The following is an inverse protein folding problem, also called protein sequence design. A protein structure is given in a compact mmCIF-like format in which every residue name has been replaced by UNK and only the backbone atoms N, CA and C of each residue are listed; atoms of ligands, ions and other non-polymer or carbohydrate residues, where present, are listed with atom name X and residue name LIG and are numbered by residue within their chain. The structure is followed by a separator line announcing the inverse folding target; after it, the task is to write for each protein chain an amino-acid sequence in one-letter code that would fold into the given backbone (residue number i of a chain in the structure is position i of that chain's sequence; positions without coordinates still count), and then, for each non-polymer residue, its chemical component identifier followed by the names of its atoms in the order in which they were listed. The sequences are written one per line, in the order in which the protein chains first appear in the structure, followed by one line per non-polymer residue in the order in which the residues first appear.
data_IF_530423178859
#
_entry.id   IF_530423178859
#
_cell.length_a   1.000
_cell.length_b   1.000
_cell.length_c   1.000
_cell.angle_alpha   90.00
_cell.angle_beta   90.00
_cell.angle_gamma   90.00
#
_symmetry.space_group_name_H-M   'P 1'
#
loop_
_entity.id
_entity.type
_entity.pdbx_description
1 polymer ?
#
# COMPACT_ATOMS: atom_id res chain seq x y z
N UNK A 1 -17.41 -39.00 9.46
CA UNK A 1 -16.65 -38.05 8.41
C UNK A 1 -15.39 -37.59 9.48
N UNK A 2 -14.15 -37.85 8.72
CA UNK A 2 -13.15 -36.66 9.79
C UNK A 2 -12.97 -35.61 8.95
N UNK A 3 -12.55 -34.86 10.56
CA UNK A 3 -12.71 -33.84 10.94
C UNK A 3 -11.39 -32.97 9.69
N UNK A 4 -11.31 -32.83 8.44
CA UNK A 4 -10.38 -32.11 8.04
C UNK A 4 -9.83 -31.27 9.48
N UNK A 5 -8.64 -31.12 9.59
CA UNK A 5 -7.96 -29.70 10.28
C UNK A 5 -7.82 -28.64 9.04
N UNK A 6 -8.56 -27.62 9.13
CA UNK A 6 -8.41 -26.39 9.15
C UNK A 6 -6.82 -25.82 9.22
N UNK A 7 -6.02 -26.11 8.30
CA UNK A 7 -4.88 -25.66 8.31
C UNK A 7 -4.90 -24.03 8.63
N UNK A 8 -4.19 -23.51 9.84
CA UNK A 8 -3.76 -21.96 10.28
C UNK A 8 -3.33 -21.20 8.58
N UNK A 9 -3.85 -20.44 8.49
CA UNK A 9 -3.12 -19.20 7.22
C UNK A 9 -1.31 -19.84 7.85
N UNK A 10 -1.00 -19.66 9.11
CA UNK A 10 0.17 -19.43 9.15
C UNK A 10 0.80 -21.00 8.95
N UNK A 11 0.10 -21.87 8.91
CA UNK A 11 0.68 -23.43 8.26
C UNK A 11 -0.12 -23.68 7.04
N UNK A 12 -0.44 -22.66 6.29
CA UNK A 12 -0.46 -22.27 4.60
C UNK A 12 0.38 -21.77 4.13
N UNK A 13 0.72 -20.40 5.03
CA UNK A 13 1.94 -20.05 4.65
C UNK A 13 3.52 -20.63 4.58
N UNK A 14 3.49 -21.57 5.73
CA UNK A 14 4.59 -22.35 5.90
C UNK A 14 4.47 -23.47 4.63
N UNK A 15 3.28 -24.08 4.60
CA UNK A 15 3.95 -25.05 2.89
C UNK A 15 4.04 -24.13 1.68
N UNK A 16 3.22 -23.48 1.67
CA UNK A 16 3.84 -22.25 0.52
C UNK A 16 5.05 -22.11 0.41
N UNK A 17 5.93 -21.31 1.44
CA UNK A 17 7.02 -21.23 1.79
C UNK A 17 8.23 -22.04 1.52
N UNK A 18 7.59 -23.42 2.01
CA UNK A 18 8.11 -24.75 1.53
C UNK A 18 8.58 -25.23 -0.33
N UNK A 19 6.79 -24.90 -0.73
CA UNK A 19 6.86 -25.02 -2.10
C UNK A 19 7.71 -24.37 -2.90
N UNK A 20 7.74 -23.19 -2.61
CA UNK A 20 8.94 -21.67 -3.41
C UNK A 20 10.25 -22.02 -3.08
N UNK A 21 10.44 -22.47 -2.07
CA UNK A 21 12.14 -22.86 -2.11
C UNK A 21 12.27 -24.14 -2.69
N UNK A 22 11.79 -24.72 -2.58
CA UNK A 22 11.67 -26.37 -3.05
C UNK A 22 11.68 -25.94 -5.10
N UNK A 23 10.70 -25.02 -5.59
CA UNK A 23 10.60 -24.78 -6.48
C UNK A 23 12.17 -23.81 -7.22
N UNK A 24 12.56 -22.57 -5.98
CA UNK A 24 13.89 -22.29 -6.02
C UNK A 24 14.99 -23.12 -6.52
N UNK A 25 15.25 -24.16 -5.70
CA UNK A 25 16.28 -25.27 -5.82
C UNK A 25 16.28 -25.69 -6.79
N UNK A 26 15.12 -26.12 -7.69
CA UNK A 26 14.81 -26.41 -9.18
C UNK A 26 14.78 -25.91 -10.26
N UNK A 27 15.68 -24.34 -10.02
CA UNK A 27 16.04 -23.79 -10.75
C UNK A 27 14.94 -23.01 -11.21
N UNK A 28 13.75 -23.03 -10.64
CA UNK A 28 12.21 -22.20 -11.41
C UNK A 28 12.82 -20.48 -10.99
N UNK A 29 12.12 -19.60 -11.63
CA UNK A 29 12.18 -18.48 -11.32
C UNK A 29 11.20 -17.76 -11.30
N UNK A 30 10.18 -17.66 -10.16
CA UNK A 30 8.75 -17.53 -10.10
C UNK A 30 8.62 -15.83 -10.97
N UNK A 31 7.71 -16.02 -12.33
CA UNK A 31 7.33 -15.61 -13.46
C UNK A 31 5.91 -14.19 -12.78
N UNK A 32 5.80 -14.48 -11.82
CA UNK A 32 4.86 -13.13 -10.93
C UNK A 32 5.85 -12.52 -10.34
N UNK A 33 5.06 -11.25 -10.47
CA UNK A 33 5.56 -9.90 -9.78
C UNK A 33 5.77 -9.56 -8.19
N UNK A 34 5.11 -10.56 -7.54
CA UNK A 34 4.93 -10.78 -5.81
C UNK A 34 4.48 -11.90 -5.31
N UNK A 35 5.44 -12.67 -4.40
CA UNK A 35 5.65 -14.55 -4.11
C UNK A 35 4.04 -14.00 -3.23
N UNK A 36 3.30 -15.45 -3.80
CA UNK A 36 2.09 -15.48 -2.95
C UNK A 36 2.06 -15.59 -1.30
N UNK A 37 3.57 -16.28 -0.51
CA UNK A 37 4.03 -16.07 0.32
C UNK A 37 4.24 -14.70 0.89
N UNK A 38 4.98 -13.61 0.10
CA UNK A 38 4.65 -12.43 0.51
C UNK A 38 3.41 -11.82 0.93
N UNK A 39 2.87 -11.86 -0.25
CA UNK A 39 1.50 -11.61 0.08
C UNK A 39 0.74 -11.57 1.18
N UNK A 40 0.73 -12.91 1.72
CA UNK A 40 0.14 -12.96 2.54
C UNK A 40 0.98 -13.11 4.24
N UNK A 41 2.21 -12.36 3.82
CA UNK A 41 2.92 -12.29 5.16
C UNK A 41 2.97 -10.68 5.28
N UNK A 42 2.62 -10.00 4.30
CA UNK A 42 2.31 -8.68 4.01
C UNK A 42 0.67 -8.30 4.83
N UNK A 43 -0.25 -9.31 4.20
CA UNK A 43 -1.45 -9.50 5.20
C UNK A 43 -1.41 -9.30 6.61
N UNK A 44 -0.75 -10.66 6.94
CA UNK A 44 -0.48 -10.67 8.80
C UNK A 44 -0.07 -9.59 9.03
N UNK A 45 0.90 -9.41 8.95
CA UNK A 45 2.14 -8.07 9.28
C UNK A 45 0.30 -6.99 9.94
N UNK A 46 0.01 -6.25 8.48
CA UNK A 46 -0.95 -5.47 8.16
C UNK A 46 -2.35 -5.89 9.42
N UNK A 47 -2.78 -7.15 9.24
CA UNK A 47 -3.69 -7.95 10.55
C UNK A 47 -2.95 -7.57 11.68
N UNK A 48 -1.62 -7.85 12.24
CA UNK A 48 -0.94 -7.68 13.48
C UNK A 48 -1.08 -6.40 13.76
N UNK A 49 -0.53 -5.20 13.12
CA UNK A 49 -0.58 -3.90 13.38
C UNK A 49 -1.81 -3.53 13.81
N UNK A 50 -2.88 -3.83 12.80
CA UNK A 50 -4.72 -3.61 13.30
C UNK A 50 -4.57 -4.01 14.48
N UNK A 51 -4.23 -5.41 14.83
CA UNK A 51 -4.64 -5.88 16.66
C UNK A 51 -4.24 -4.63 17.22
N UNK A 52 -2.77 -4.52 17.38
CA UNK A 52 -2.04 -3.50 18.22
C UNK A 52 -2.61 -2.18 18.16
N UNK A 53 -3.26 -1.48 17.71
CA UNK A 53 -4.08 -0.66 17.21
C UNK A 53 -4.96 -0.69 18.15
N UNK A 54 -5.79 -1.65 17.84
CA UNK A 54 -7.04 -2.29 18.46
C UNK A 54 -6.91 -2.33 20.14
N UNK A 55 -5.94 -2.69 20.27
CA UNK A 55 -5.38 -2.91 21.95
C UNK A 55 -5.03 -1.33 22.36
N UNK A 56 -4.35 -0.79 21.83
CA UNK A 56 -3.74 0.61 22.39
C UNK A 56 -5.30 1.34 22.91
N UNK A 57 -6.30 1.27 21.24
CA UNK A 57 -7.31 1.86 21.75
C UNK A 57 -8.27 1.36 22.90
N UNK A 58 -8.46 -0.16 23.01
CA UNK A 58 -9.09 -0.52 24.23
C UNK A 58 -8.42 0.03 25.45
N UNK A 59 -7.13 0.62 25.97
CA UNK A 59 -6.44 0.80 26.49
C UNK A 59 -7.17 2.62 26.40
N UNK A 60 -7.32 3.47 25.94
CA UNK A 60 -7.43 4.78 25.73
C UNK A 60 -9.46 4.35 26.22
N UNK A 61 -10.34 3.42 25.67
CA UNK A 61 -11.08 3.18 26.00
C UNK A 61 -11.68 3.26 27.40
N UNK A 62 -10.95 2.82 28.20
CA UNK A 62 -10.45 2.38 29.80
C UNK A 62 -11.18 3.63 30.55
N UNK A 63 -10.51 4.65 29.93
CA UNK A 63 -10.31 6.12 30.80
C UNK A 63 -10.84 7.36 29.99
N UNK A 64 -11.23 7.07 29.17
CA UNK A 64 -13.07 7.90 28.22
C UNK A 64 -14.08 7.14 27.89
N UNK A 65 -14.17 6.06 28.02
CA UNK A 65 -15.24 5.24 27.52
C UNK A 65 -15.43 3.59 28.23
N UNK A 66 -15.52 4.06 29.67
CA UNK A 66 -15.82 2.90 30.55
C UNK A 66 -17.01 1.64 30.04
N UNK A 67 -18.11 2.52 29.86
CA UNK A 67 -18.92 1.80 29.17
C UNK A 67 -18.98 0.73 27.93
N UNK A 68 -17.96 1.07 27.36
CA UNK A 68 -17.33 0.25 26.07
C UNK A 68 -16.80 -1.45 26.45
N UNK A 69 -16.05 -0.88 27.82
CA UNK A 69 -15.62 -1.84 28.31
C UNK A 69 -16.27 -2.88 28.86
N UNK A 70 -17.72 -2.91 29.53
CA UNK A 70 -18.83 -3.42 30.05
C UNK A 70 -19.18 -4.26 29.59
N UNK A 71 -19.11 -3.26 27.56
CA UNK A 71 -20.28 -4.11 26.97
C UNK A 71 -19.70 -5.17 25.96
N UNK A 72 -18.11 -4.95 25.64
CA UNK A 72 -17.18 -6.11 25.89
C UNK A 72 -17.27 -7.23 26.67
N UNK A 73 -16.41 -6.83 27.43
CA UNK A 73 -16.98 -7.91 28.57
C UNK A 73 -18.43 -8.89 28.36
N UNK A 74 -19.36 -8.07 28.81
CA UNK A 74 -20.36 -8.96 28.28
C UNK A 74 -20.66 -9.77 26.68
N UNK A 75 -20.21 -9.11 25.93
CA UNK A 75 -20.19 -10.14 24.17
C UNK A 75 -19.02 -10.58 23.84
N UNK A 76 -17.98 -10.63 24.51
CA UNK A 76 -16.67 -11.79 24.63
C UNK A 76 -17.33 -12.98 24.35
N UNK A 77 -16.69 -14.00 23.43
CA UNK A 77 -17.28 -15.28 23.59
C UNK A 77 -16.98 -15.90 24.36
N UNK A 78 -16.99 -17.00 25.07
CA UNK A 78 -16.56 -18.11 26.01
C UNK A 78 -15.50 -18.53 25.63
N UNK A 79 -14.40 -19.11 26.00
CA UNK A 79 -13.40 -19.39 25.49
C UNK A 79 -12.87 -20.66 24.52
N UNK A 80 -14.02 -21.35 24.60
CA UNK A 80 -14.24 -22.79 24.11
C UNK A 80 -14.09 -22.51 22.46
N UNK A 81 -14.73 -21.05 22.31
CA UNK A 81 -14.60 -21.10 20.55
C UNK A 81 -13.42 -20.66 20.27
N UNK A 82 -12.70 -21.90 19.45
CA UNK A 82 -11.18 -21.96 19.00
C UNK A 82 -10.95 -20.99 18.02
N UNK A 83 -12.22 -20.01 17.44
CA UNK A 83 -11.93 -18.89 16.75
C UNK A 83 -11.30 -17.51 16.92
N UNK A 84 -10.25 -17.14 16.76
CA UNK A 84 -9.36 -15.92 17.24
C UNK A 84 -10.16 -15.26 16.08
N UNK A 85 -11.17 -14.65 16.87
CA UNK A 85 -11.62 -13.02 16.24
C UNK A 85 -10.44 -12.37 15.38
N UNK A 86 -11.21 -12.54 13.71
CA UNK A 86 -10.22 -11.85 12.93
C UNK A 86 -10.02 -10.04 13.34
N UNK A 87 -9.16 -9.59 13.32
CA UNK A 87 -8.82 -8.30 14.08
C UNK A 87 -9.72 -6.92 13.07
N UNK A 88 -10.48 -7.36 12.01
CA UNK A 88 -11.29 -6.95 11.10
C UNK A 88 -12.84 -6.54 11.25
N UNK A 89 -12.83 -7.85 12.69
CA UNK A 89 -14.80 -8.05 12.65
C UNK A 89 -14.32 -7.50 14.28
N UNK A 90 -13.62 -6.89 14.87
CA UNK A 90 -13.77 -6.56 16.24
C UNK A 90 -14.27 -5.59 16.37
N UNK A 91 -15.55 -4.94 16.84
CA UNK A 91 -16.30 -3.91 16.92
C UNK A 91 -15.70 -2.78 17.94
N UNK A 92 -15.37 -1.93 17.10
CA UNK A 92 -14.61 -0.57 18.10
C UNK A 92 -15.48 -0.25 19.14
N UNK A 93 -16.59 -0.13 19.37
CA UNK A 93 -17.85 0.56 20.14
C UNK A 93 -17.65 1.93 20.11
N UNK A 94 -17.62 3.03 19.13
CA UNK A 94 -17.64 3.99 19.33
C UNK A 94 -18.88 4.56 20.09
N UNK A 95 -18.94 5.71 20.60
CA UNK A 95 -20.00 6.09 21.15
C UNK A 95 -21.33 6.59 20.59
N UNK A 96 -21.28 6.80 19.14
CA UNK A 96 -22.25 6.12 18.57
C UNK A 96 -23.17 4.78 18.23
N UNK A 97 -22.14 3.84 18.84
CA UNK A 97 -22.89 2.69 19.06
C UNK A 97 -23.31 2.30 20.20
N UNK A 98 -23.75 3.41 21.24
CA UNK A 98 -24.36 2.74 22.58
C UNK A 98 -25.79 3.46 22.17
N UNK A 99 -26.57 2.99 23.36
CA UNK A 99 -27.83 3.62 23.56
C UNK A 99 -28.40 5.31 23.82
N UNK A 100 -28.81 5.86 23.70
CA UNK A 100 -29.20 7.31 23.79
C UNK A 100 -29.19 7.52 25.23
N UNK A 101 -29.17 6.30 26.08
CA UNK A 101 -29.47 6.55 27.67
C UNK A 101 -28.17 7.11 27.95
N UNK A 102 -26.94 6.06 27.21
CA UNK A 102 -25.74 6.25 27.77
C UNK A 102 -25.12 7.25 27.46
N UNK A 103 -25.23 7.98 26.36
CA UNK A 103 -25.05 8.80 25.26
C UNK A 103 -25.25 10.61 26.14
N UNK A 104 -26.25 10.06 26.74
CA UNK A 104 -26.97 11.42 27.57
C UNK A 104 -26.22 11.69 29.18
N UNK A 105 -25.59 10.94 29.44
CA UNK A 105 -24.76 10.87 30.60
C UNK A 105 -23.42 12.30 30.50
N UNK A 106 -23.38 12.55 31.70
CA UNK A 106 -22.86 13.63 31.84
C UNK A 106 -21.10 13.41 31.44
N UNK A 107 -21.01 12.33 31.70
CA UNK A 107 -19.62 12.13 31.21
C UNK A 107 -19.73 11.73 30.22
N UNK A 108 -19.96 11.03 29.24
CA UNK A 108 -20.12 11.23 28.07
C UNK A 108 -20.15 11.98 26.80
N UNK A 109 -21.29 12.82 27.53
CA UNK A 109 -21.35 14.19 26.56
C UNK A 109 -20.00 14.82 26.25
N UNK A 110 -19.44 15.20 26.84
CA UNK A 110 -17.79 15.40 25.87
C UNK A 110 -17.49 14.84 24.69
N UNK A 111 -17.19 13.04 25.33
CA UNK A 111 -16.60 12.60 23.77
C UNK A 111 -18.01 11.96 23.11
N UNK A 112 -19.05 12.16 22.90
CA UNK A 112 -20.33 12.13 21.97
C UNK A 112 -20.02 13.70 21.14
N UNK A 113 -19.64 14.62 21.65
CA UNK A 113 -19.55 15.90 21.52
C UNK A 113 -18.17 15.95 19.89
N UNK A 114 -16.90 15.17 20.49
CA UNK A 114 -15.82 14.94 19.95
C UNK A 114 -15.94 14.39 18.74
N UNK A 115 -16.88 13.07 18.79
CA UNK A 115 -17.36 12.18 17.92
C UNK A 115 -18.28 13.02 16.57
N UNK A 116 -19.31 13.56 17.32
CA UNK A 116 -19.98 14.39 16.68
C UNK A 116 -19.11 15.09 15.72
N UNK A 117 -18.47 16.14 15.90
CA UNK A 117 -17.43 17.25 15.08
C UNK A 117 -16.76 16.39 14.14
N UNK A 118 -16.09 15.37 14.76
CA UNK A 118 -15.23 14.41 13.87
C UNK A 118 -16.16 13.68 12.70
N UNK A 119 -17.04 12.86 12.72
CA UNK A 119 -18.42 12.59 12.15
C UNK A 119 -18.81 13.89 10.85
N UNK A 120 -19.34 14.58 11.23
CA UNK A 120 -19.67 15.95 10.59
C UNK A 120 -18.50 16.33 9.86
N UNK A 121 -17.39 16.30 9.98
CA UNK A 121 -16.27 17.02 9.17
C UNK A 121 -15.59 16.14 8.24
N UNK A 122 -15.79 14.63 8.65
CA UNK A 122 -15.64 12.98 7.65
C UNK A 122 -16.80 12.88 6.69
N UNK A 123 -17.99 13.58 7.50
CA UNK A 123 -19.16 13.91 6.05
C UNK A 123 -18.88 14.56 4.74
N UNK A 124 -18.33 15.64 5.45
CA UNK A 124 -17.97 16.84 4.28
C UNK A 124 -16.94 16.44 3.58
N UNK A 125 -16.00 15.79 4.20
CA UNK A 125 -14.75 15.42 3.34
C UNK A 125 -15.17 14.35 2.36
N UNK A 126 -15.61 13.61 2.64
CA UNK A 126 -16.14 12.14 1.86
C UNK A 126 -16.90 13.02 0.94
N UNK A 127 -17.59 13.81 0.91
CA UNK A 127 -18.36 14.44 -0.39
C UNK A 127 -17.77 14.80 -0.97
N UNK A 128 -16.87 15.69 -0.36
CA UNK A 128 -16.13 16.38 -1.13
C UNK A 128 -14.95 15.55 -2.05
N UNK A 129 -14.74 14.25 -1.35
CA UNK A 129 -14.20 13.39 -2.08
C UNK A 129 -14.33 12.84 -3.20
N UNK A 130 -16.30 12.31 -3.17
CA UNK A 130 -17.23 12.18 -3.81
C UNK A 130 -17.34 12.79 -4.95
N UNK A 131 -17.46 14.46 -5.04
CA UNK A 131 -17.82 15.36 -5.84
C UNK A 131 -16.35 15.14 -7.03
N UNK A 132 -15.03 15.08 -6.39
CA UNK A 132 -13.71 15.19 -7.19
C UNK A 132 -13.22 14.05 -7.90
N UNK A 133 -13.75 12.44 -7.27
CA UNK A 133 -13.79 11.86 -8.28
C UNK A 133 -14.63 11.93 -9.17
N UNK A 134 -15.91 12.48 -9.40
CA UNK A 134 -16.80 12.42 -10.55
C UNK A 134 -16.53 12.91 -11.44
N UNK A 135 -15.72 14.38 -10.83
CA UNK A 135 -15.05 15.36 -12.47
C UNK A 135 -14.25 14.50 -12.69
N UNK A 136 -12.99 13.75 -12.41
CA UNK A 136 -11.96 13.13 -12.60
C UNK A 136 -12.86 12.19 -13.59
N UNK A 137 -13.57 11.41 -13.09
CA UNK A 137 -14.56 10.34 -14.21
C UNK A 137 -14.98 11.10 -15.29
N UNK A 138 -15.43 11.89 -15.49
CA UNK A 138 -16.17 12.94 -16.07
C UNK A 138 -15.10 13.60 -17.27
N UNK A 139 -14.27 13.90 -16.84
CA UNK A 139 -12.87 14.26 -17.65
C UNK A 139 -12.01 13.27 -18.23
N UNK A 140 -12.25 12.02 -17.80
CA UNK A 140 -11.37 10.63 -17.84
C UNK A 140 -12.34 10.10 -19.50
N UNK A 141 -13.52 10.73 -18.83
CA UNK A 141 -14.77 10.21 -20.25
C UNK A 141 -14.57 10.61 -21.52
N UNK A 142 -14.63 12.35 -21.22
CA UNK A 142 -14.15 13.48 -22.15
C UNK A 142 -12.60 13.27 -23.00
N UNK A 143 -11.85 12.57 -22.46
CA UNK A 143 -10.73 12.49 -23.02
C UNK A 143 -10.53 10.84 -23.67
N UNK A 144 -11.55 10.06 -23.29
CA UNK A 144 -12.22 8.74 -23.88
C UNK A 144 -12.55 9.22 -25.35
N UNK A 145 -13.70 10.26 -25.59
CA UNK A 145 -14.21 10.51 -26.66
C UNK A 145 -13.62 11.32 -27.90
N UNK A 146 -12.43 11.93 -27.26
CA UNK A 146 -11.70 12.74 -27.89
C UNK A 146 -10.57 11.85 -28.52
N UNK A 147 -9.66 11.34 -28.00
CA UNK A 147 -8.29 11.06 -27.95
C UNK A 147 -8.35 9.45 -28.31
N UNK A 148 -9.32 8.75 -27.52
CA UNK A 148 -9.08 6.88 -27.45
C UNK A 148 -10.30 6.36 -28.13
N UNK A 149 -11.34 6.63 -28.90
CA UNK A 149 -12.34 6.43 -29.58
C UNK A 149 -11.23 6.42 -31.02
N UNK A 150 -11.88 4.87 -31.33
CA UNK A 150 -11.37 4.47 -32.52
C UNK A 150 -9.61 4.43 -32.51
N UNK A 151 -8.96 4.10 -31.42
CA UNK A 151 -7.13 3.76 -31.00
C UNK A 151 -7.58 1.81 -30.41
N UNK A 152 -6.70 1.03 -31.12
CA UNK A 152 -7.03 -0.11 -30.79
C UNK A 152 -6.82 -0.31 -29.09
N UNK A 153 -7.23 -2.13 -28.95
CA UNK A 153 -7.22 -2.10 -27.48
C UNK A 153 -6.86 -2.20 -26.41
N UNK A 154 -5.75 -1.86 -26.74
CA UNK A 154 -4.29 -1.65 -25.30
C UNK A 154 -4.71 -0.12 -24.42
N UNK A 155 -4.70 0.57 -24.80
CA UNK A 155 -5.43 1.81 -24.39
C UNK A 155 -6.90 2.08 -23.83
N UNK A 156 -7.87 1.63 -24.39
CA UNK A 156 -9.07 0.62 -23.96
C UNK A 156 -8.85 0.43 -23.07
N UNK A 157 -8.05 -0.72 -22.25
CA UNK A 157 -8.41 -1.68 -21.41
C UNK A 157 -7.72 -0.79 -19.95
N UNK A 158 -6.43 -0.11 -20.66
CA UNK A 158 -5.82 0.65 -19.77
C UNK A 158 -6.88 1.72 -18.88
N UNK A 159 -7.68 2.36 -19.67
CA UNK A 159 -8.79 3.19 -19.60
C UNK A 159 -9.36 2.62 -18.44
N UNK A 160 -10.18 1.80 -19.11
CA UNK A 160 -10.99 0.64 -18.06
C UNK A 160 -10.31 0.23 -17.06
N UNK A 161 -9.48 0.51 -16.43
CA UNK A 161 -9.00 -0.09 -15.35
C UNK A 161 -8.70 1.17 -14.43
N UNK A 162 -8.13 1.95 -14.96
CA UNK A 162 -8.36 2.92 -14.32
C UNK A 162 -10.02 3.78 -13.35
N UNK A 163 -10.98 3.51 -14.76
CA UNK A 163 -12.08 4.00 -14.51
C UNK A 163 -12.45 2.94 -13.25
N UNK A 164 -12.58 1.85 -13.30
CA UNK A 164 -13.09 0.79 -12.03
C UNK A 164 -12.39 1.14 -10.85
N UNK A 165 -10.89 1.95 -11.50
CA UNK A 165 -10.42 2.13 -9.75
C UNK A 165 -10.60 3.51 -8.94
N UNK A 166 -11.60 4.19 -9.85
CA UNK A 166 -12.23 5.39 -9.39
C UNK A 166 -13.39 5.07 -8.99
N UNK A 167 -14.14 4.30 -9.65
CA UNK A 167 -15.32 3.91 -9.15
C UNK A 167 -15.39 3.23 -8.24
N UNK A 168 -14.38 1.85 -7.77
CA UNK A 168 -14.24 1.81 -6.54
C UNK A 168 -14.12 2.91 -4.82
N UNK A 169 -12.99 4.25 -5.46
CA UNK A 169 -12.92 4.70 -4.94
C UNK A 169 -14.41 5.68 -3.97
N UNK A 170 -15.03 5.65 -5.36
CA UNK A 170 -16.50 6.49 -5.12
C UNK A 170 -17.41 5.77 -4.10
N UNK A 171 -17.72 4.46 -4.60
CA UNK A 171 -18.16 3.66 -3.68
C UNK A 171 -17.76 3.43 -2.13
N UNK A 172 -16.39 3.56 -2.07
CA UNK A 172 -15.70 3.33 -0.65
C UNK A 172 -15.81 4.57 0.63
N UNK A 173 -15.94 5.83 -0.89
CA UNK A 173 -15.96 7.06 -0.03
C UNK A 173 -18.14 7.20 0.32
N UNK A 174 -18.59 6.55 -0.64
CA UNK A 174 -19.86 6.89 -0.04
C UNK A 174 -20.40 6.26 1.31
N UNK A 175 -19.74 4.41 1.35
CA UNK A 175 -20.13 3.67 2.57
C UNK A 175 -19.60 4.62 3.69
N UNK A 176 -18.06 5.27 3.57
CA UNK A 176 -17.88 6.40 4.34
C UNK A 176 -18.83 7.38 4.71
N UNK A 177 -19.11 8.31 4.14
CA UNK A 177 -20.43 9.10 4.39
C UNK A 177 -21.54 8.70 5.14
N UNK A 178 -22.11 7.15 4.54
CA UNK A 178 -23.21 6.64 5.47
C UNK A 178 -23.73 6.50 6.41
N UNK A 179 -22.13 5.50 7.00
CA UNK A 179 -21.52 5.93 8.58
C UNK A 179 -21.32 6.50 9.28
N UNK A 180 -20.95 7.78 8.84
CA UNK A 180 -20.69 9.20 9.36
C UNK A 180 -22.22 9.84 9.34
N UNK A 181 -23.05 9.72 8.37
CA UNK A 181 -24.40 10.67 8.51
C UNK A 181 -25.14 9.58 9.53
N UNK A 182 -24.83 8.27 9.72
CA UNK A 182 -25.74 7.07 10.40
C UNK A 182 -25.37 7.71 11.98
N UNK A 183 -24.30 7.81 12.17
CA UNK A 183 -23.47 7.93 13.33
C UNK A 183 -24.24 9.84 14.07
N UNK A 184 -24.07 10.53 13.02
CA UNK A 184 -24.94 12.00 13.60
C UNK A 184 -26.35 11.88 13.84
N UNK A 185 -26.78 11.05 12.91
CA UNK A 185 -28.55 10.89 12.92
C UNK A 185 -28.60 10.09 14.66
N UNK A 186 -27.65 9.49 15.50
CA UNK A 186 -27.70 8.93 16.67
C UNK A 186 -27.22 10.01 18.15
N UNK A 187 -26.06 10.72 17.43
CA UNK A 187 -25.25 11.68 18.27
C UNK A 187 -26.05 12.96 18.38
N UNK A 188 -27.05 13.43 17.21
CA UNK A 188 -27.86 14.57 17.09
C UNK A 188 -28.73 14.65 16.18
N UNK A 189 -30.06 14.22 16.86
CA UNK A 189 -30.97 13.85 16.22
C UNK A 189 -32.05 15.15 15.21
N UNK A 190 -31.46 16.28 15.87
CA UNK A 190 -32.06 17.90 15.75
C UNK A 190 -31.17 18.90 15.01
N UNK A 191 -29.81 18.28 14.34
CA UNK A 191 -29.07 18.96 14.44
C UNK A 191 -29.30 19.72 13.21
N UNK A 192 -28.87 21.42 12.87
CA UNK A 192 -28.47 21.89 11.34
C UNK A 192 -27.97 21.75 10.35
N UNK A 193 -26.70 19.97 10.86
CA UNK A 193 -26.44 19.27 9.95
C UNK A 193 -27.30 19.10 8.95
N UNK A 194 -28.76 18.29 9.29
CA UNK A 194 -29.69 17.40 8.71
C UNK A 194 -29.85 18.57 6.57
N UNK A 195 -29.94 19.85 6.60
CA UNK A 195 -30.21 20.80 6.04
C UNK A 195 -28.97 20.86 4.81
N UNK A 196 -27.76 20.47 5.64
CA UNK A 196 -26.45 20.39 4.44
C UNK A 196 -26.51 19.26 4.20
N UNK A 197 -26.83 18.28 4.71
CA UNK A 197 -26.29 16.43 4.95
C UNK A 197 -27.36 15.80 4.56
N UNK A 198 -27.69 15.49 3.33
CA UNK A 198 -29.06 14.47 2.95
C UNK A 198 -28.62 13.51 3.01
N UNK A 199 -29.68 12.60 2.58
CA UNK A 199 -29.57 11.02 2.35
C UNK A 199 -28.76 11.01 1.22
N UNK A 200 -27.75 10.46 0.64
CA UNK A 200 -26.94 10.43 0.02
C UNK A 200 -27.98 8.79 -1.16
N UNK A 201 -28.55 8.93 -1.95
CA UNK A 201 -28.54 7.74 -2.87
C UNK A 201 -27.62 7.41 -3.63
N UNK A 202 -28.35 6.41 -4.26
CA UNK A 202 -27.01 5.75 -5.83
C UNK A 202 -27.19 6.45 -6.82
N UNK A 203 -28.52 7.16 -6.84
CA UNK A 203 -29.22 7.90 -8.04
C UNK A 203 -28.57 9.08 -8.19
N UNK A 204 -28.25 9.72 -6.69
CA UNK A 204 -27.42 10.94 -6.36
C UNK A 204 -25.85 10.93 -6.75
N UNK A 205 -25.05 10.20 -6.83
CA UNK A 205 -24.01 9.90 -7.03
C UNK A 205 -23.74 9.71 -8.88
N UNK A 206 -24.12 11.21 -9.42
CA UNK A 206 -23.31 11.21 -10.98
C UNK A 206 -22.76 12.67 -10.74
N UNK A 207 -22.21 12.84 -12.27
CA UNK A 207 -21.48 13.81 -12.53
C UNK A 207 -22.14 15.09 -12.57
N UNK A 208 -21.89 15.86 -12.39
CA UNK A 208 -22.58 17.31 -12.92
C UNK A 208 -22.58 18.32 -13.97
N UNK A 209 -22.23 17.76 -14.96
CA UNK A 209 -22.97 17.38 -16.13
C UNK A 209 -23.82 16.36 -17.08
N UNK A 210 -24.72 16.10 -17.84
CA UNK A 210 -25.34 15.61 -18.47
C UNK A 210 -24.69 14.43 -19.40
N UNK A 211 -24.81 12.59 -18.69
CA UNK A 211 -23.98 12.22 -19.31
C UNK A 211 -24.54 11.53 -20.74
N UNK A 212 -23.92 11.77 -21.50
CA UNK A 212 -24.67 11.75 -23.46
C UNK A 212 -24.98 10.70 -23.81
N UNK A 213 -25.11 9.51 -22.30
CA UNK A 213 -26.06 8.35 -22.86
C UNK A 213 -27.32 8.72 -22.33
N UNK A 214 -27.19 9.42 -21.30
CA UNK A 214 -29.41 9.91 -20.82
C UNK A 214 -29.87 10.15 -21.63
N UNK A 215 -30.82 9.74 -21.73
CA UNK A 215 -32.28 10.40 -22.98
C UNK A 215 -32.27 11.79 -22.72
N UNK A 216 -33.14 12.33 -23.43
CA UNK A 216 -33.20 13.66 -23.83
C UNK A 216 -34.14 14.39 -22.76
N UNK A 217 -34.82 13.71 -21.53
CA UNK A 217 -34.88 14.58 -20.56
C UNK A 217 -34.37 15.68 -20.12
N UNK A 218 -35.18 16.49 -19.27
CA UNK A 218 -34.53 17.15 -18.38
C UNK A 218 -33.59 17.13 -17.12
N UNK A 219 -31.84 16.95 -17.69
CA UNK A 219 -31.52 16.63 -16.42
C UNK A 219 -31.14 17.43 -15.28
N UNK A 220 -31.39 16.71 -13.72
CA UNK A 220 -31.82 17.55 -12.68
C UNK A 220 -30.34 17.15 -11.61
N UNK A 221 -29.64 18.43 -11.77
CA UNK A 221 -28.41 17.99 -11.19
C UNK A 221 -28.28 17.72 -9.88
N UNK A 222 -27.45 16.81 -9.20
CA UNK A 222 -27.80 15.96 -8.13
C UNK A 222 -27.37 17.43 -6.74
N UNK A 223 -28.26 16.62 -5.56
CA UNK A 223 -27.43 17.73 -4.46
C UNK A 223 -26.59 17.75 -4.26
N UNK A 224 -25.65 16.97 -4.64
CA UNK A 224 -24.53 16.84 -3.89
C UNK A 224 -23.36 17.88 -4.64
N UNK A 225 -24.32 18.55 -5.68
CA UNK A 225 -23.48 19.60 -6.62
C UNK A 225 -24.06 21.16 -5.84
N UNK A 226 -25.56 21.32 -5.32
CA UNK A 226 -25.73 21.84 -4.57
C UNK A 226 -25.20 22.84 -3.83
N UNK A 227 -24.16 23.13 -3.43
CA UNK A 227 -23.59 24.30 -2.16
C UNK A 227 -24.44 25.63 -1.78
N UNK A 228 -25.20 24.88 -0.82
CA UNK A 228 -26.34 26.50 -0.20
C UNK A 228 -25.28 27.52 0.12
N UNK A 229 -23.84 27.53 0.87
CA UNK A 229 -23.03 28.63 1.02
C UNK A 229 -22.46 28.98 -0.54
N UNK A 230 -22.48 28.81 -1.85
CA UNK A 230 -22.15 29.51 -2.62
C UNK A 230 -23.14 30.83 -2.72
N UNK A 231 -23.45 31.37 -2.39
CA UNK A 231 -23.25 32.59 -2.81
C UNK A 231 -22.37 33.47 -2.33
N UNK A 232 -21.36 33.59 -3.26
CA UNK A 232 -20.32 34.98 -3.30
C UNK A 232 -19.39 34.55 -4.68
N UNK A 233 -19.00 33.36 -4.95
CA UNK A 233 -17.81 33.45 -5.81
C UNK A 233 -18.49 33.15 -7.63
N UNK A 234 -18.44 34.40 -7.99
CA UNK A 234 -19.13 34.66 -9.66
C UNK A 234 -18.33 33.61 -10.18
N UNK A 235 -17.99 31.55 -10.29
CA UNK A 235 -17.47 31.31 -10.90
C UNK A 235 -18.85 30.02 -11.57
N UNK A 236 -18.95 30.29 -12.93
CA UNK A 236 -19.70 28.87 -13.34
C UNK A 236 -19.15 27.68 -13.22
N UNK A 237 -20.27 26.87 -13.32
CA UNK A 237 -19.37 25.33 -13.00
C UNK A 237 -18.93 24.74 -13.62
N UNK A 238 -18.66 24.66 -14.94
CA UNK A 238 -17.27 24.58 -15.94
C UNK A 238 -15.97 25.35 -15.02
N UNK A 239 -16.50 26.79 -14.66
CA UNK A 239 -15.27 27.22 -14.05
C UNK A 239 -14.63 26.81 -13.02
N UNK A 240 -15.73 25.67 -11.94
CA UNK A 240 -15.34 24.83 -11.24
C UNK A 240 -14.86 23.93 -11.28
N UNK A 241 -15.12 23.31 -12.76
CA UNK A 241 -14.54 22.23 -12.96
C UNK A 241 -13.62 22.13 -13.55
N UNK A 242 -12.97 23.23 -14.51
CA UNK A 242 -11.77 23.42 -14.75
C UNK A 242 -10.67 23.59 -13.80
N UNK A 243 -11.20 24.34 -12.86
CA UNK A 243 -10.24 24.46 -11.43
C UNK A 243 -9.75 23.01 -10.62
N UNK A 244 -10.91 22.51 -10.40
CA UNK A 244 -10.39 20.67 -9.87
C UNK A 244 -9.94 19.98 -10.95
N UNK A 245 -10.03 20.15 -12.18
CA UNK A 245 -8.71 19.67 -13.21
C UNK A 245 -7.49 20.18 -13.34
N UNK A 246 -7.27 21.47 -13.28
CA UNK A 246 -6.01 21.74 -12.78
C UNK A 246 -5.34 21.50 -11.32
N UNK A 247 -5.86 21.24 -10.80
CA UNK A 247 -5.78 20.68 -9.27
C UNK A 247 -5.25 19.40 -9.40
N UNK A 248 -5.70 18.57 -10.57
CA UNK A 248 -5.21 16.96 -10.66
C UNK A 248 -4.44 17.24 -11.43
N UNK A 249 -4.31 17.83 -12.34
CA UNK A 249 -3.53 17.82 -13.17
C UNK A 249 -2.28 18.25 -12.68
N UNK A 250 -1.87 19.36 -11.52
CA UNK A 250 -0.55 19.53 -10.67
C UNK A 250 -0.32 18.73 -9.94
N UNK A 251 -1.02 18.10 -9.20
CA UNK A 251 -0.88 16.69 -8.23
C UNK A 251 -0.23 15.73 -9.41
N UNK A 252 -0.91 15.03 -9.98
CA UNK A 252 -0.11 14.39 -11.31
C UNK A 252 1.20 14.60 -11.31
N UNK A 253 1.27 15.83 -12.35
CA UNK A 253 2.70 16.09 -12.38
C UNK A 253 3.62 16.40 -11.35
N UNK A 254 3.42 16.83 -10.10
CA UNK A 254 4.16 16.51 -9.26
C UNK A 254 4.55 14.92 -8.52
N UNK A 255 3.20 14.48 -8.62
CA UNK A 255 3.60 12.87 -8.73
C UNK A 255 4.34 12.27 -9.62
N UNK A 256 4.66 12.57 -10.86
CA UNK A 256 5.30 12.53 -12.03
C UNK A 256 6.76 13.12 -11.59
N UNK A 257 6.90 13.96 -11.46
CA UNK A 257 8.54 14.41 -10.57
C UNK A 257 8.85 14.51 -9.82
N UNK A 258 8.16 13.85 -8.41
CA UNK A 258 8.72 13.20 -7.34
C UNK A 258 9.41 11.72 -8.12
N UNK A 259 8.45 10.55 -8.65
CA UNK A 259 8.74 9.53 -9.42
C UNK A 259 9.99 9.67 -10.04
N UNK A 260 10.37 10.87 -11.01
CA UNK A 260 11.70 11.48 -11.89
C UNK A 260 12.91 11.46 -10.53
N UNK A 261 12.43 12.26 -9.82
CA UNK A 261 13.30 12.34 -8.29
C UNK A 261 13.64 10.79 -8.15
N UNK A 262 12.95 10.00 -7.57
CA UNK A 262 13.20 8.74 -6.83
C UNK A 262 13.86 7.81 -7.82
N UNK A 263 13.93 8.15 -9.00
CA UNK A 263 14.32 7.00 -10.24
C UNK A 263 15.79 7.32 -9.84
N UNK A 264 16.22 8.72 -9.98
CA UNK A 264 17.93 9.41 -10.04
C UNK A 264 18.19 9.19 -8.91
N UNK A 265 17.42 8.99 -7.42
CA UNK A 265 18.12 8.62 -6.06
C UNK A 265 17.97 7.31 -6.13
N UNK A 266 17.47 6.56 -6.56
CA UNK A 266 17.66 5.09 -6.48
C UNK A 266 18.86 4.72 -6.99
N UNK A 267 18.89 5.05 -8.35
CA UNK A 267 20.51 5.03 -9.14
C UNK A 267 22.19 5.71 -8.30
N UNK A 268 21.45 6.56 -7.77
CA UNK A 268 22.75 6.90 -6.85
C UNK A 268 22.88 6.28 -5.66
N UNK A 269 21.43 5.96 -4.85
CA UNK A 269 21.75 5.26 -3.65
C UNK A 269 22.65 3.81 -3.87
N UNK A 270 22.13 2.75 -4.94
CA UNK A 270 23.06 1.81 -5.53
C UNK A 270 24.34 2.67 -5.20
N UNK A 271 25.04 3.41 -6.12
CA UNK A 271 26.12 3.70 -6.50
C UNK A 271 26.60 4.05 -5.04
N UNK A 272 26.15 5.08 -3.93
CA UNK A 272 26.53 4.95 -2.68
C UNK A 272 26.87 3.81 -1.79
N UNK A 273 25.77 2.94 -1.93
CA UNK A 273 26.40 1.58 -1.16
C UNK A 273 27.53 0.56 -1.80
N UNK A 274 27.31 0.74 -3.08
CA UNK A 274 28.76 0.10 -3.66
C UNK A 274 29.98 0.96 -3.31
N UNK A 275 30.21 2.06 -3.15
CA UNK A 275 31.35 3.12 -3.29
C UNK A 275 31.12 2.88 -0.98
N UNK A 276 30.12 3.06 -0.57
CA UNK A 276 30.25 2.85 1.13
C UNK A 276 31.37 1.67 1.33
N UNK A 277 31.13 0.26 0.50
CA UNK A 277 31.27 -0.94 1.05
C UNK A 277 32.78 -0.54 0.34
N UNK A 278 33.23 -0.46 -0.61
CA UNK A 278 35.02 -0.11 -1.08
C UNK A 278 35.76 0.55 -0.04
N UNK A 279 34.70 1.79 0.22
CA UNK A 279 35.58 2.84 0.95
C UNK A 279 36.17 1.44 2.60
N UNK A 280 35.05 1.31 3.25
CA UNK A 280 35.11 0.93 4.46
C UNK A 280 35.79 -0.61 4.07
N UNK A 281 35.95 -1.30 3.03
CA UNK A 281 37.19 -2.28 2.97
C UNK A 281 38.55 -1.65 2.84
N UNK A 282 38.50 -0.55 2.23
CA UNK A 282 40.43 -0.16 2.22
C UNK A 282 40.38 0.49 3.90
N UNK A 283 39.21 0.89 5.06
CA UNK A 283 39.26 1.56 5.88
C UNK A 283 39.90 0.19 6.70
N UNK A 284 39.39 -0.94 6.56
CA UNK A 284 39.39 -2.33 6.78
C UNK A 284 41.27 -2.45 6.80
N UNK A 285 41.53 -2.37 5.44
CA UNK A 285 43.34 -2.62 5.06
C UNK A 285 44.14 -1.60 6.10
N UNK A 286 43.60 -0.46 5.91
CA UNK A 286 44.05 0.66 6.83
C UNK A 286 44.72 -0.36 8.32
N UNK A 287 43.68 -0.79 8.75
CA UNK A 287 43.90 -0.63 9.78
C UNK A 287 44.55 -1.98 10.72
N UNK A 288 44.88 -2.53 9.56
CA UNK A 288 45.94 -3.58 9.95
C UNK A 288 47.26 -3.00 10.73
N UNK A 289 47.64 -2.18 9.72
CA UNK A 289 48.66 -1.39 10.08
C UNK A 289 48.83 -0.58 11.23
N UNK A 290 47.17 -0.14 12.08
CA UNK A 290 47.51 0.91 13.07
C UNK A 290 48.09 0.88 14.72
N UNK A 291 48.09 -0.82 14.39
CA UNK A 291 48.75 -1.11 15.80
C UNK A 291 49.93 -1.61 15.56
N UNK A 292 50.93 -1.21 16.11
CA UNK A 292 52.50 -1.24 15.95
C UNK A 292 52.66 -1.85 17.51
N UNK A 293 52.46 -1.37 18.89
CA UNK A 293 53.32 -1.67 19.94
C UNK A 293 52.78 -2.69 20.63
N UNK A 294 52.73 -4.17 20.28
CA UNK A 294 51.90 -5.42 20.85
C UNK A 294 52.88 -6.88 20.52
N UNK A 295 52.34 -8.01 20.87
CA UNK A 295 53.34 -9.31 20.66
C UNK A 295 53.23 -9.83 19.40
N UNK A 296 53.93 -9.88 18.34
CA UNK A 296 53.68 -10.45 16.94
C UNK A 296 52.32 -11.58 16.92
N UNK A 297 52.31 -11.95 17.54
CA UNK A 297 50.72 -13.19 17.61
C UNK A 297 49.74 -12.52 17.52
N UNK A 298 49.46 -11.68 18.45
CA UNK A 298 48.33 -10.10 18.45
C UNK A 298 48.27 -9.81 16.58
N UNK A 299 49.44 -8.76 16.47
CA UNK A 299 49.78 -8.16 15.34
C UNK A 299 49.10 -9.71 14.33
N UNK A 300 50.01 -10.91 14.08
CA UNK A 300 49.10 -11.50 12.73
C UNK A 300 47.69 -11.87 12.93
N UNK A 301 47.20 -11.87 14.49
CA UNK A 301 45.10 -12.29 14.59
C UNK A 301 45.02 -11.08 13.86
N UNK A 302 45.46 -9.52 14.52
CA UNK A 302 44.43 -8.46 13.84
C UNK A 302 44.67 -8.12 12.53
N UNK A 303 45.90 -8.15 12.20
CA UNK A 303 45.72 -8.13 10.37
C UNK A 303 44.98 -9.66 9.85
N UNK A 304 44.92 -10.45 10.30
CA UNK A 304 43.92 -11.65 9.56
C UNK A 304 42.75 -11.41 9.84
N UNK A 305 42.12 -10.74 10.87
CA UNK A 305 41.01 -10.21 10.95
C UNK A 305 40.43 -8.95 10.35
N UNK A 306 41.25 -8.28 10.28
CA UNK A 306 41.14 -6.84 9.42
C UNK A 306 41.32 -7.46 7.61
N UNK A 307 41.97 -8.75 7.58
CA UNK A 307 41.81 -9.05 6.19
C UNK A 307 40.68 -9.07 5.58
N UNK A 308 40.18 -10.54 6.42
CA UNK A 308 38.71 -10.84 6.45
C UNK A 308 37.68 -10.39 6.35
N UNK A 309 37.63 -9.08 7.34
CA UNK A 309 36.34 -7.74 7.30
C UNK A 309 36.96 -7.08 6.26
N UNK A 310 37.65 -6.69 5.29
CA UNK A 310 37.76 -6.41 4.53
C UNK A 310 37.49 -6.99 3.20
N UNK A 311 37.63 -8.17 3.17
CA UNK A 311 37.03 -9.14 2.26
C UNK A 311 35.47 -9.80 2.16
N UNK A 312 35.08 -9.79 2.79
CA UNK A 312 33.57 -9.25 3.58
C UNK A 312 32.90 -8.07 2.65
N UNK A 313 33.50 -7.14 3.20
CA UNK A 313 32.79 -5.58 2.45
C UNK A 313 33.27 -5.84 0.84
N UNK A 314 34.63 -6.33 0.58
CA UNK A 314 34.43 -6.96 -1.06
C UNK A 314 33.22 -7.79 -1.44
N UNK A 315 32.99 -8.23 -0.99
CA UNK A 315 31.90 -9.89 -1.26
C UNK A 315 30.70 -8.97 -1.45
N UNK A 316 30.20 -7.68 -0.72
CA UNK A 316 28.86 -7.23 -0.33
C UNK A 316 29.19 -6.29 -2.24
N UNK A 317 30.30 -5.73 -2.38
CA UNK A 317 30.23 -4.89 -3.27
C UNK A 317 30.00 -5.84 -4.85
N UNK A 318 30.55 -6.78 -4.85
CA UNK A 318 29.94 -8.05 -5.93
C UNK A 318 28.73 -8.35 -5.69
N UNK A 319 28.44 -9.02 -4.73
CA UNK A 319 26.82 -9.26 -4.75
C UNK A 319 25.65 -8.10 -5.38
N UNK A 320 26.00 -6.74 -4.36
CA UNK A 320 25.13 -5.47 -4.55
C UNK A 320 25.52 -5.21 -6.34
N UNK A 321 26.28 -5.20 -6.83
CA UNK A 321 26.93 -4.74 -8.42
C UNK A 321 26.10 -6.17 -9.26
N UNK A 322 26.59 -7.28 -8.86
CA UNK A 322 25.66 -8.27 -9.76
C UNK A 322 23.97 -8.36 -9.78
N UNK A 323 23.53 -8.26 -8.81
CA UNK A 323 22.02 -8.34 -8.66
C UNK A 323 21.43 -6.84 -9.82
N UNK A 324 22.03 -5.54 -9.08
CA UNK A 324 21.67 -4.41 -9.31
C UNK A 324 21.77 -4.08 -10.93
N UNK A 325 22.90 -4.59 -11.53
CA UNK A 325 23.57 -4.25 -13.08
C UNK A 325 22.65 -5.50 -13.82
N UNK A 326 22.04 -6.48 -13.13
CA UNK A 326 21.27 -7.37 -14.12
C UNK A 326 19.66 -7.10 -14.10
N UNK A 327 19.37 -6.49 -13.31
CA UNK A 327 18.07 -5.95 -13.02
C UNK A 327 17.81 -4.43 -13.65
N UNK A 328 18.92 -3.72 -13.56
CA UNK A 328 18.78 -2.39 -14.90
C UNK A 328 19.46 -3.14 -15.72
N UNK A 329 19.79 -3.97 -16.35
CA UNK A 329 19.88 -4.31 -17.77
C UNK A 329 18.67 -4.93 -18.68
N UNK A 330 17.86 -5.63 -17.15
CA UNK A 330 16.62 -5.85 -17.87
C UNK A 330 15.46 -4.84 -18.17
N UNK A 331 15.99 -4.01 -17.74
CA UNK A 331 14.96 -2.78 -17.72
C UNK A 331 15.58 -1.71 -18.87
N UNK A 332 16.50 -1.85 -19.45
CA UNK A 332 17.12 -1.33 -20.58
C UNK A 332 17.88 0.01 -20.33
N UNK A 333 18.22 -0.12 -18.51
CA UNK A 333 18.81 1.05 -17.71
C UNK A 333 20.64 0.88 -17.69
N UNK A 334 21.21 1.77 -17.62
CA UNK A 334 22.93 1.39 -17.90
C UNK A 334 23.33 2.56 -16.75
N UNK A 335 23.50 2.59 -15.62
CA UNK A 335 24.31 3.32 -14.82
C UNK A 335 25.78 3.70 -15.28
N UNK A 336 26.25 5.42 -15.10
CA UNK A 336 27.38 5.23 -15.02
C UNK A 336 28.50 5.05 -14.44
N UNK A 337 28.05 4.34 -13.18
CA UNK A 337 29.27 3.99 -12.38
C UNK A 337 29.08 2.17 -12.82
N UNK A 338 28.19 1.67 -13.29
CA UNK A 338 27.79 0.37 -13.80
C UNK A 338 29.54 0.12 -14.26
N UNK A 339 29.86 0.37 -15.46
CA UNK A 339 31.54 0.68 -16.24
C UNK A 339 32.35 0.03 -15.37
N UNK A 340 32.53 0.61 -13.96
CA UNK A 340 33.67 0.07 -13.49
C UNK A 340 33.58 -1.29 -12.93
N UNK A 341 32.44 -1.83 -12.63
CA UNK A 341 31.93 -3.10 -12.41
C UNK A 341 32.14 -4.36 -13.73
N UNK A 342 31.83 -3.52 -14.87
CA UNK A 342 31.28 -4.47 -15.67
C UNK A 342 32.50 -5.82 -15.95
N UNK A 343 33.47 -5.71 -15.84
CA UNK A 343 34.65 -6.75 -15.92
C UNK A 343 34.78 -7.90 -15.37
N UNK A 344 34.60 -7.26 -13.43
CA UNK A 344 34.39 -8.21 -12.57
C UNK A 344 33.11 -9.09 -12.59
N UNK A 345 31.69 -8.26 -12.77
CA UNK A 345 30.52 -9.06 -13.03
C UNK A 345 30.55 -9.94 -13.80
N UNK A 346 31.21 -9.61 -15.19
CA UNK A 346 31.51 -10.65 -16.20
C UNK A 346 32.59 -12.11 -16.03
N UNK A 347 33.34 -11.69 -14.87
CA UNK A 347 34.44 -12.81 -14.59
C UNK A 347 33.64 -13.59 -13.68
N UNK A 348 32.60 -13.57 -12.82
CA UNK A 348 31.95 -14.09 -11.97
C UNK A 348 30.53 -14.41 -12.35
N UNK A 349 29.83 -13.97 -13.16
CA UNK A 349 28.75 -14.81 -14.28
C UNK A 349 29.81 -15.97 -15.03
N UNK A 350 30.85 -15.80 -15.50
CA UNK A 350 31.24 -16.51 -16.28
C UNK A 350 31.57 -18.14 -15.20
N UNK A 351 32.24 -17.61 -13.91
CA UNK A 351 32.58 -18.54 -13.53
C UNK A 351 31.06 -19.70 -12.89
N UNK A 352 29.92 -18.50 -12.65
CA UNK A 352 28.84 -19.76 -11.83
C UNK A 352 28.29 -20.18 -12.98
N UNK A 353 28.08 -20.18 -14.33
CA UNK A 353 27.90 -21.00 -15.53
C UNK A 353 28.86 -22.00 -15.59
N UNK A 354 30.14 -21.86 -15.02
CA UNK A 354 30.83 -23.24 -14.65
C UNK A 354 30.60 -24.07 -13.68
N UNK A 355 30.62 -23.30 -12.85
CA UNK A 355 30.12 -23.83 -11.86
C UNK A 355 28.62 -24.98 -12.10
N UNK A 356 27.64 -24.27 -12.54
CA UNK A 356 26.39 -24.72 -12.74
C UNK A 356 26.68 -25.80 -13.84
N UNK A 357 27.53 -25.68 -14.69
CA UNK A 357 28.09 -27.23 -15.65
C UNK A 357 28.93 -27.97 -14.88
N UNK A 358 29.61 -27.81 -14.11
CA UNK A 358 30.21 -28.75 -13.77
C UNK A 358 29.20 -29.51 -12.50
N UNK A 359 28.47 -28.96 -11.91
CA UNK A 359 27.65 -29.61 -10.68
C UNK A 359 26.68 -30.94 -11.84
N UNK A 360 25.90 -30.33 -12.98
CA UNK A 360 25.47 -30.61 -13.98
C UNK A 360 26.18 -32.11 -14.74
N UNK A 361 27.63 -32.00 -14.54
CA UNK A 361 28.28 -33.27 -14.93
C UNK A 361 28.60 -34.07 -13.70
N UNK A 362 28.02 -33.98 -12.51
CA UNK A 362 27.96 -35.26 -11.09
C UNK A 362 29.40 -34.83 -10.47
N UNK A 363 30.39 -33.96 -10.76
CA UNK A 363 31.68 -33.38 -10.18
C UNK A 363 31.21 -33.23 -8.91
N UNK A 364 31.56 -33.90 -7.82
CA UNK A 364 31.38 -33.24 -6.27
C UNK A 364 32.21 -31.93 -5.84
N UNK A 365 31.44 -30.85 -6.10
CA UNK A 365 31.74 -30.36 -4.99
C UNK A 365 31.00 -29.49 -3.93
N UNK A 366 32.36 -29.46 -3.07
CA UNK A 366 31.50 -28.98 -1.77
C UNK A 366 31.20 -27.56 -1.97
N UNK A 367 29.24 -27.56 -2.12
CA UNK A 367 28.84 -26.41 -1.63
C UNK A 367 28.51 -26.03 -0.28
N UNK A 368 29.64 -24.99 -0.16
CA UNK A 368 29.74 -24.03 1.31
C UNK A 368 28.23 -23.11 0.80
N UNK A 369 27.37 -23.84 1.31
CA UNK A 369 25.84 -23.32 1.70
C UNK A 369 26.41 -22.56 2.78
N UNK A 370 26.90 -20.91 2.81
CA UNK A 370 26.86 -19.80 4.31
C UNK A 370 25.05 -19.79 3.46
N UNK A 371 24.13 -19.85 4.03
CA UNK A 371 22.55 -19.36 4.98
C UNK A 371 22.89 -17.84 5.24
N UNK A 372 22.84 -17.03 4.69
CA UNK A 372 22.78 -15.39 4.82
C UNK A 372 21.27 -15.12 4.57
N UNK A 373 20.73 -16.04 5.28
CA UNK A 373 19.02 -15.32 5.88
C UNK A 373 19.68 -13.47 6.52
N UNK A 374 19.61 -13.09 5.59
CA UNK A 374 18.64 -11.29 5.83
C UNK A 374 18.04 -10.83 5.41
N UNK A 375 16.59 -10.85 6.72
CA UNK A 375 15.24 -10.09 6.24
C UNK A 375 15.35 -9.19 5.58
N UNK A 376 15.45 -8.65 4.86
CA UNK A 376 15.55 -6.95 3.94
C UNK A 376 13.80 -6.51 4.51
N UNK A 377 13.62 -5.96 4.95
CA UNK A 377 12.36 -5.00 5.70
C UNK A 377 11.96 -4.34 4.23
N UNK A 378 10.99 -4.63 3.59
CA UNK A 378 10.44 -4.13 2.06
C UNK A 378 9.98 -3.23 2.45
N UNK A 379 10.61 -2.36 2.08
CA UNK A 379 9.78 -0.56 2.51
C UNK A 379 8.79 -0.31 1.52
N UNK A 380 7.65 -0.11 2.20
CA UNK A 380 5.94 -0.28 1.41
C UNK A 380 6.07 0.29 0.44
N UNK A 381 5.91 -0.14 -1.09
CA UNK A 381 4.90 0.54 -2.42
C UNK A 381 3.61 0.96 -1.65
N UNK A 382 3.00 1.85 -1.86
CA UNK A 382 2.15 2.78 -2.15
C UNK A 382 1.23 2.43 -3.05
N UNK A 383 1.10 0.52 -3.49
CA UNK A 383 -0.10 -0.12 -3.87
C UNK A 383 -1.04 -0.06 -3.20
N UNK A 384 -2.27 1.51 -3.54
CA UNK A 384 -3.32 1.23 -3.00
C UNK A 384 -3.78 -0.06 -3.25
N UNK A 385 -4.37 -0.94 -2.37
CA UNK A 385 -5.02 -2.39 -1.80
C UNK A 385 -6.23 -2.47 -2.99
N UNK A 386 -5.69 -3.07 -3.61
CA UNK A 386 -6.56 -4.13 -4.18
C UNK A 386 -7.34 -5.17 -3.77
N UNK A 387 -8.34 -4.44 -2.43
CA UNK A 387 -9.16 -5.37 -1.83
C UNK A 387 -10.45 -5.38 -2.11
N UNK A 388 -10.93 -6.85 -2.36
CA UNK A 388 -12.32 -7.25 -2.60
C UNK A 388 -12.80 -6.75 -3.64
N UNK A 389 -13.31 -7.88 -4.87
CA UNK A 389 -14.33 -7.33 -5.31
C UNK A 389 -15.66 -7.26 -4.87
N UNK A 390 -15.95 -6.33 -4.38
CA UNK A 390 -17.39 -5.84 -3.93
C UNK A 390 -18.45 -5.82 -5.18
N UNK A 391 -19.31 -7.58 -5.26
CA UNK A 391 -20.45 -7.79 -6.12
C UNK A 391 -21.42 -6.58 -6.34
N UNK A 392 -21.73 -5.59 -5.52
CA UNK A 392 -22.13 -4.88 -6.12
C UNK A 392 -21.63 -3.16 -6.28
N UNK A 393 -20.31 -3.89 -6.44
CA UNK A 393 -19.84 -2.46 -7.51
C UNK A 393 -20.50 -1.53 -8.09
N UNK A 394 -20.34 -0.19 -7.91
CA UNK A 394 -21.65 0.69 -8.86
C UNK A 394 -21.09 0.09 -10.59
N UNK A 395 -21.65 -0.39 -10.93
CA UNK A 395 -21.41 -1.10 -12.54
C UNK A 395 -22.32 0.56 -13.21
N UNK A 396 -21.69 1.26 -13.61
CA UNK A 396 -21.51 1.97 -15.01
C UNK A 396 -21.35 1.44 -16.16
N UNK A 397 -22.46 1.09 -16.97
CA UNK A 397 -22.35 0.08 -18.32
C UNK A 397 -21.38 1.22 -19.04
N UNK A 398 -20.66 0.89 -19.64
CA UNK A 398 -19.57 1.45 -19.80
C UNK A 398 -19.69 0.24 -21.68
N UNK A 399 -20.60 0.63 -22.18
CA UNK A 399 -20.97 0.13 -23.46
C UNK A 399 -19.80 0.71 -24.50
N UNK A 400 -19.57 0.03 -25.17
CA UNK A 400 -18.63 -0.13 -26.47
C UNK A 400 -19.56 0.20 -27.76
N UNK A 401 -20.61 1.39 -28.32
CA UNK A 401 -21.28 1.19 -29.48
C UNK A 401 -20.29 2.25 -30.10
#
# INVERSE_FOLDING_TARGET
MPQIPMLSLQDVCLELAKEEAAECSAGHLPNQKVSMTGFLVHIQEKRNALQRQITNWRQAQVVYTPHAVTTIAQTSPQPDDSQAELAKNVPLHLPSSFPNQVCSLSEMKHVCGMERRLRYTQAHDTLAQIRRQRRIIQGLWQFKKINVSGTGNRPNTRLLTTYKGLSRKVTRAAHKYWTAVAALRILNPEGEWREELKELRREDIHGPGKDPEESNGHYVMSWIWATRKADTTTLTMEAKFNECMCVEWTKARARMMRWQEEYAIIQEEMRRVVMWFEWKAECWVQQAARRENTKPDILRGVSAYTYKQADLMWRMVICCTLDWLLTLANKKIQPLWGAKYATEVAARQKKRAETKENVAQGDDVEVLDHDDGLDIEEMPSDIEDDEGVDPEALVFDFNDD
#
